data_IF_540400894807
#
_entry.id   IF_540400894807
#
_cell.length_a   1.000
_cell.length_b   1.000
_cell.length_c   1.000
_cell.angle_alpha   90.00
_cell.angle_beta   90.00
_cell.angle_gamma   90.00
#
_symmetry.space_group_name_H-M   'P 1'
#
loop_
_entity.id
_entity.type
_entity.pdbx_description
1 polymer ?
#
# COMPACT_ATOMS: atom_id res chain seq x y z
N UNK A 1 -8.16 0.64 -12.67
CA UNK A 1 -6.96 1.17 -11.97
C UNK A 1 -6.91 0.40 -10.90
N UNK A 2 -5.81 -0.58 -10.46
CA UNK A 2 -5.62 -1.31 -9.18
C UNK A 2 -5.07 -0.69 -8.21
N UNK A 3 -5.22 -0.88 -7.14
CA UNK A 3 -4.94 -0.23 -5.73
C UNK A 3 -3.43 0.03 -5.73
N UNK A 4 -2.66 -0.81 -6.23
CA UNK A 4 -0.77 -0.16 -7.09
C UNK A 4 -0.49 0.73 -7.82
N UNK A 5 -1.59 0.80 -8.93
CA UNK A 5 -1.47 1.75 -9.83
C UNK A 5 -2.18 3.13 -8.98
N UNK A 6 -3.22 3.06 -8.44
CA UNK A 6 -3.22 4.55 -7.63
C UNK A 6 -2.37 5.06 -6.53
N UNK A 7 -1.41 3.87 -5.71
CA UNK A 7 -0.73 4.21 -4.74
C UNK A 7 0.65 5.04 -5.25
N UNK A 8 0.90 4.35 -6.30
CA UNK A 8 1.96 4.70 -6.87
C UNK A 8 2.09 6.72 -7.11
N UNK A 9 0.64 7.11 -7.67
CA UNK A 9 0.75 8.63 -7.09
C UNK A 9 1.32 9.41 -6.34
N UNK A 10 1.36 8.69 -5.34
CA UNK A 10 1.81 9.01 -4.27
C UNK A 10 3.39 9.34 -3.64
N UNK A 11 4.01 8.28 -4.48
CA UNK A 11 5.58 8.02 -4.18
C UNK A 11 6.44 8.95 -3.44
N UNK A 12 6.13 9.99 -4.34
CA UNK A 12 6.91 11.13 -3.60
C UNK A 12 6.46 12.30 -2.24
N UNK A 13 5.21 11.51 -2.51
CA UNK A 13 4.35 12.34 -1.26
C UNK A 13 5.30 12.21 0.08
N UNK A 14 5.51 13.44 1.13
CA UNK A 14 6.31 13.12 2.71
C UNK A 14 4.89 12.61 3.42
N UNK A 15 3.97 12.31 3.25
CA UNK A 15 2.67 11.58 3.67
C UNK A 15 2.51 9.98 4.35
N UNK A 16 2.23 9.79 5.04
CA UNK A 16 1.25 7.90 5.47
C UNK A 16 1.16 7.29 4.29
N UNK A 17 0.54 7.97 3.02
CA UNK A 17 0.15 7.02 1.85
C UNK A 17 1.46 7.34 0.88
N UNK A 18 2.30 8.44 0.82
CA UNK A 18 3.83 8.49 0.28
C UNK A 18 4.46 7.37 0.45
N UNK A 19 4.46 7.11 2.38
CA UNK A 19 5.10 6.01 2.99
C UNK A 19 5.16 4.75 2.77
N UNK A 20 3.84 4.32 2.51
CA UNK A 20 3.06 2.99 1.71
C UNK A 20 3.38 3.24 0.62
N UNK A 21 3.26 3.81 -0.06
CA UNK A 21 3.96 3.75 -1.78
C UNK A 21 5.16 3.19 -1.67
N UNK A 22 5.95 3.56 -1.18
CA UNK A 22 7.57 3.04 -0.92
C UNK A 22 7.72 2.30 -0.82
N UNK A 23 6.96 1.24 0.14
CA UNK A 23 6.93 -0.09 0.78
C UNK A 23 6.52 -0.85 -0.68
N UNK A 24 5.02 -0.74 -0.71
CA UNK A 24 4.67 -1.50 -2.09
C UNK A 24 5.71 -1.45 -3.26
N UNK A 25 5.72 -0.49 -3.78
CA UNK A 25 6.96 -0.33 -4.68
C UNK A 25 8.10 -1.42 -4.39
N UNK A 26 9.01 -1.69 -3.35
CA UNK A 26 9.96 -2.45 -3.09
C UNK A 26 9.21 -3.63 -2.82
N UNK A 27 7.83 -4.35 -2.36
CA UNK A 27 7.23 -5.29 -2.51
C UNK A 27 7.22 -6.06 -3.58
N UNK A 28 8.31 -6.88 -3.75
CA UNK A 28 7.80 -8.13 -4.56
C UNK A 28 7.05 -8.60 -4.97
N UNK A 29 6.41 -9.16 -3.87
CA UNK A 29 4.90 -9.88 -3.63
C UNK A 29 3.79 -9.37 -3.55
N UNK A 30 3.96 -8.25 -3.84
CA UNK A 30 2.33 -7.22 -3.25
C UNK A 30 1.54 -7.45 -4.68
N UNK A 31 0.28 -7.57 -4.35
CA UNK A 31 0.02 -8.19 -5.39
C UNK A 31 -0.82 -6.96 -6.20
N UNK A 32 -0.32 -6.71 -7.20
CA UNK A 32 -0.63 -5.58 -7.97
C UNK A 32 -1.53 -5.05 -8.75
N UNK A 33 -1.94 -6.40 -9.25
CA UNK A 33 -3.34 -6.47 -9.69
C UNK A 33 -4.91 -6.39 -8.94
N UNK A 34 -4.52 -6.51 -7.55
CA UNK A 34 -5.08 -6.74 -6.73
C UNK A 34 -6.42 -5.87 -6.58
N UNK A 35 -8.06 -5.69 -7.13
CA UNK A 35 -8.59 -4.76 -6.62
C UNK A 35 -9.38 -4.72 -5.14
N UNK A 36 -9.76 -4.85 -4.59
CA UNK A 36 -10.11 -5.95 -3.51
C UNK A 36 -9.54 -5.03 -2.14
N UNK A 37 -10.19 -3.96 -1.90
CA UNK A 37 -9.37 -3.39 -0.81
C UNK A 37 -9.34 -4.12 0.85
N UNK A 38 -10.25 -4.61 1.07
CA UNK A 38 -10.19 -5.97 2.29
C UNK A 38 -9.39 -6.90 1.84
N UNK A 39 -8.51 -7.47 0.61
CA UNK A 39 -7.32 -8.53 0.45
C UNK A 39 -6.16 -7.17 0.45
N UNK A 40 -6.08 -6.35 -0.28
CA UNK A 40 -5.14 -5.27 0.10
C UNK A 40 -4.67 -5.16 1.84
N UNK A 41 -5.90 -4.70 2.27
CA UNK A 41 -5.81 -4.16 4.00
C UNK A 41 -5.24 -5.46 5.10
N UNK A 42 -5.94 -6.57 4.46
CA UNK A 42 -5.27 -8.24 4.62
C UNK A 42 -4.02 -8.47 4.48
N UNK A 43 -3.31 -8.01 3.47
CA UNK A 43 -2.08 -8.19 3.09
C UNK A 43 -0.73 -7.14 3.40
N UNK A 44 -1.28 -5.98 3.95
CA UNK A 44 -0.57 -4.83 4.73
C UNK A 44 -0.62 -5.18 5.96
N UNK A 45 -2.00 -5.76 6.94
CA UNK A 45 -1.64 -6.06 7.75
C UNK A 45 -0.63 -6.94 8.40
N UNK A 46 -0.72 -8.28 7.53
CA UNK A 46 0.11 -9.60 7.76
C UNK A 46 1.77 -9.33 7.37
N UNK A 47 1.63 -8.05 6.03
CA UNK A 47 3.35 -7.89 6.07
C UNK A 47 3.95 -6.31 6.39
N UNK A 48 2.96 -5.69 6.72
CA UNK A 48 3.65 -4.57 7.10
C UNK A 48 3.04 -3.73 8.48
N UNK A 49 3.88 -3.53 9.42
CA UNK A 49 4.21 -3.65 11.02
C UNK A 49 4.38 -2.17 11.44
N UNK A 50 3.63 -1.15 10.30
CA UNK A 50 3.77 0.20 11.05
C UNK A 50 2.14 0.54 10.77
N UNK A 51 1.73 1.19 11.79
CA UNK A 51 0.14 1.55 11.93
C UNK A 51 0.11 2.79 11.39
N UNK A 52 1.17 3.70 11.20
CA UNK A 52 0.86 4.67 9.80
C UNK A 52 0.64 4.34 8.82
N UNK A 53 0.96 3.26 7.90
CA UNK A 53 0.60 2.60 6.73
C UNK A 53 -0.73 2.11 7.09
N UNK A 54 -0.88 1.33 8.36
CA UNK A 54 -2.21 0.53 8.32
C UNK A 54 -3.62 1.72 8.34
N UNK A 55 -3.00 2.64 8.74
CA UNK A 55 -4.15 3.48 8.84
C UNK A 55 -4.45 4.29 7.32
N UNK A 56 -3.56 4.10 6.76
CA UNK A 56 -3.57 4.91 5.31
C UNK A 56 -3.74 3.92 4.17
N UNK A 57 -4.44 2.61 4.36
CA UNK A 57 -5.26 1.76 3.66
C UNK A 57 -6.82 2.09 4.19
N UNK A 58 -6.61 2.26 5.36
CA UNK A 58 -8.15 2.45 5.48
C UNK A 58 -9.24 3.58 4.73
#
# INVERSE_FOLDING_TARGET
MSFYDFILGFINDDTPLGHLAQYILNDACFPKEEKNNNSIRTYVLLNYNDRQLIESTN
#
